data_IF_272808950213
#
_entry.id   IF_272808950213
#
_cell.length_a   1.000
_cell.length_b   1.000
_cell.length_c   1.000
_cell.angle_alpha   90.00
_cell.angle_beta   90.00
_cell.angle_gamma   90.00
#
_symmetry.space_group_name_H-M   'P 1'
#
loop_
_entity.id
_entity.type
_entity.pdbx_description
1 polymer ?
#
# COMPACT_ATOMS: atom_id res chain seq x y z
N UNK A 1 33.26 60.94 -37.72
CA UNK A 1 32.55 60.57 -36.38
C UNK A 1 32.22 59.20 -35.87
N UNK A 2 33.26 58.53 -35.17
CA UNK A 2 33.21 57.38 -34.79
C UNK A 2 31.85 56.70 -33.69
N UNK A 3 30.97 56.03 -34.51
CA UNK A 3 29.90 55.33 -33.76
C UNK A 3 30.30 54.26 -32.53
N UNK A 4 30.50 54.49 -31.44
CA UNK A 4 30.71 53.50 -30.39
C UNK A 4 29.26 53.14 -30.04
N UNK A 5 29.38 51.48 -30.73
CA UNK A 5 28.31 50.57 -30.02
C UNK A 5 28.32 50.04 -28.82
N UNK A 6 28.07 50.54 -27.82
CA UNK A 6 28.09 49.99 -26.59
C UNK A 6 26.79 49.01 -26.41
N UNK A 7 27.36 47.58 -26.44
CA UNK A 7 26.09 46.41 -26.53
C UNK A 7 26.47 46.03 -24.70
N UNK A 8 25.07 46.33 -24.43
CA UNK A 8 25.10 46.59 -23.03
C UNK A 8 25.60 45.26 -23.01
N UNK A 9 25.76 44.73 -21.19
CA UNK A 9 25.99 43.46 -20.26
C UNK A 9 24.48 43.16 -19.38
N UNK A 10 24.03 42.40 -19.34
CA UNK A 10 23.03 41.82 -18.59
C UNK A 10 22.16 42.47 -17.23
N UNK A 11 23.42 43.21 -16.61
CA UNK A 11 23.45 43.93 -15.60
C UNK A 11 23.38 45.12 -15.32
N UNK A 12 22.53 45.71 -14.64
CA UNK A 12 22.94 47.70 -14.60
C UNK A 12 24.26 48.27 -14.44
N UNK A 13 25.56 47.55 -14.52
CA UNK A 13 26.45 48.04 -13.40
C UNK A 13 28.15 47.30 -14.32
N UNK A 14 27.81 46.64 -15.63
CA UNK A 14 28.86 45.67 -16.02
C UNK A 14 29.73 46.57 -17.07
N UNK A 15 30.78 47.11 -16.45
CA UNK A 15 31.62 48.41 -18.07
C UNK A 15 32.36 47.44 -18.54
N UNK A 16 32.73 45.71 -18.42
CA UNK A 16 33.63 44.96 -18.86
C UNK A 16 33.45 44.45 -20.49
N UNK A 17 34.57 44.29 -21.43
CA UNK A 17 33.85 44.44 -22.51
C UNK A 17 34.32 42.92 -23.03
N UNK A 18 34.58 42.03 -22.30
CA UNK A 18 34.60 40.23 -22.76
C UNK A 18 33.28 39.51 -22.24
N UNK A 19 32.80 39.56 -23.65
CA UNK A 19 31.42 38.58 -23.42
C UNK A 19 31.36 36.70 -23.66
N UNK A 20 31.20 36.07 -22.34
CA UNK A 20 31.17 34.92 -22.46
C UNK A 20 29.53 34.36 -22.68
N UNK A 21 29.77 33.28 -23.45
CA UNK A 21 27.77 32.58 -23.57
C UNK A 21 27.73 31.51 -22.72
N UNK A 22 26.46 31.35 -22.59
CA UNK A 22 26.33 29.94 -21.50
C UNK A 22 25.02 29.70 -23.02
N UNK A 23 25.63 28.76 -23.63
CA UNK A 23 24.61 28.01 -24.56
C UNK A 23 23.43 27.35 -24.19
N UNK A 24 23.33 26.93 -22.85
CA UNK A 24 21.87 26.74 -22.14
C UNK A 24 21.37 27.69 -21.95
N UNK A 25 21.35 29.26 -21.79
CA UNK A 25 20.56 30.30 -21.23
C UNK A 25 20.13 31.03 -22.16
N UNK A 26 19.17 31.78 -21.74
CA UNK A 26 18.44 32.26 -22.90
C UNK A 26 19.38 34.16 -22.52
N UNK A 27 20.30 34.66 -21.69
CA UNK A 27 21.18 35.29 -21.72
C UNK A 27 22.08 34.64 -22.54
N UNK A 28 22.09 35.44 -23.90
CA UNK A 28 23.04 35.18 -24.53
C UNK A 28 24.81 36.03 -24.43
N UNK A 29 24.78 37.17 -23.52
CA UNK A 29 26.44 37.40 -23.08
C UNK A 29 26.25 37.55 -21.69
N UNK A 30 27.34 37.31 -20.60
CA UNK A 30 27.95 37.35 -19.79
C UNK A 30 29.28 37.93 -19.70
N UNK A 31 29.82 39.36 -18.77
CA UNK A 31 30.91 39.50 -18.34
C UNK A 31 31.51 38.44 -17.85
N UNK A 32 33.09 38.19 -17.40
CA UNK A 32 33.73 37.45 -17.19
C UNK A 32 33.08 37.08 -15.67
N UNK A 33 33.39 37.96 -14.61
CA UNK A 33 33.18 37.83 -13.30
C UNK A 33 31.34 36.89 -13.38
N UNK A 34 30.72 37.91 -13.94
CA UNK A 34 29.03 37.14 -14.21
C UNK A 34 28.93 35.73 -14.49
N UNK A 35 29.80 35.22 -15.48
CA UNK A 35 29.91 34.35 -16.08
C UNK A 35 30.65 32.85 -14.75
N UNK A 36 31.51 33.22 -14.22
CA UNK A 36 32.15 32.50 -13.07
C UNK A 36 30.82 32.19 -12.00
N UNK A 37 30.19 33.94 -11.64
CA UNK A 37 28.95 33.48 -10.75
C UNK A 37 27.90 32.33 -11.04
N UNK A 38 27.37 32.63 -12.36
CA UNK A 38 26.86 31.83 -13.25
C UNK A 38 27.09 29.99 -12.86
N UNK A 39 28.25 30.49 -13.42
CA UNK A 39 28.71 28.83 -13.26
C UNK A 39 28.84 27.79 -12.16
N UNK A 40 29.21 28.63 -10.77
CA UNK A 40 29.19 28.25 -9.36
C UNK A 40 27.76 28.01 -9.10
N UNK A 41 26.57 28.97 -9.57
CA UNK A 41 25.68 28.45 -8.94
C UNK A 41 25.12 27.38 -10.18
N UNK A 42 25.69 26.75 -11.36
CA UNK A 42 25.17 25.78 -11.99
C UNK A 42 25.83 24.85 -11.18
N UNK A 43 27.23 24.94 -10.58
CA UNK A 43 27.75 23.45 -9.93
C UNK A 43 27.34 23.29 -8.31
N UNK A 44 26.54 24.16 -7.78
CA UNK A 44 25.71 24.12 -6.62
C UNK A 44 24.37 23.31 -7.05
N UNK A 45 23.56 23.67 -8.16
CA UNK A 45 22.80 22.90 -8.56
C UNK A 45 22.53 21.81 -9.29
N UNK A 46 23.81 21.29 -9.34
CA UNK A 46 24.08 20.17 -9.95
C UNK A 46 24.47 19.39 -8.57
N UNK A 47 25.16 19.39 -8.03
CA UNK A 47 25.55 18.79 -6.09
C UNK A 47 24.53 18.43 -5.31
N UNK A 48 23.03 19.18 -5.49
CA UNK A 48 21.79 19.38 -4.92
C UNK A 48 21.30 17.97 -5.51
N UNK A 49 20.86 18.48 -6.97
CA UNK A 49 20.65 17.35 -8.02
C UNK A 49 21.28 16.09 -7.48
N UNK A 50 22.92 15.64 -7.52
CA UNK A 50 23.03 14.79 -7.13
C UNK A 50 23.38 14.15 -5.33
N UNK A 51 22.78 15.19 -4.25
CA UNK A 51 22.57 14.38 -3.44
C UNK A 51 21.04 13.91 -3.54
N UNK A 52 19.76 14.63 -4.29
CA UNK A 52 18.63 13.92 -4.56
C UNK A 52 18.63 12.88 -4.75
N UNK A 53 19.55 12.81 -6.22
CA UNK A 53 19.48 11.21 -6.40
C UNK A 53 20.20 10.28 -5.61
N UNK A 54 20.79 10.56 -4.95
CA UNK A 54 21.72 9.27 -3.78
C UNK A 54 20.58 9.36 -2.68
N UNK A 55 19.88 10.22 -1.88
CA UNK A 55 18.98 9.73 -1.58
C UNK A 55 17.88 8.98 -2.17
N UNK A 56 17.60 9.35 -3.10
CA UNK A 56 16.64 8.26 -4.09
C UNK A 56 17.06 6.86 -4.17
N UNK A 57 17.80 6.23 -4.54
CA UNK A 57 19.09 5.21 -4.69
C UNK A 57 19.05 4.87 -3.14
N UNK A 58 19.45 5.55 -1.98
CA UNK A 58 19.34 4.95 -0.44
C UNK A 58 17.75 4.74 -0.20
N UNK A 59 16.71 5.26 -0.23
CA UNK A 59 15.56 4.62 -0.72
C UNK A 59 14.85 3.94 -1.68
N UNK A 60 15.44 3.39 -2.51
CA UNK A 60 15.53 2.28 -3.26
C UNK A 60 15.79 1.09 -2.42
N UNK A 61 17.46 1.34 -2.42
CA UNK A 61 18.45 0.37 -1.26
C UNK A 61 17.75 -0.58 -0.31
N UNK A 62 16.31 0.52 0.92
CA UNK A 62 15.92 0.08 1.78
C UNK A 62 14.58 -0.32 1.66
N UNK A 63 13.83 -0.21 0.49
CA UNK A 63 12.51 -0.65 -0.06
C UNK A 63 13.12 -2.22 -0.98
N UNK A 64 14.20 -2.16 -1.44
CA UNK A 64 15.02 -3.92 -1.63
C UNK A 64 15.26 -4.57 -0.45
N UNK A 65 15.42 -4.18 0.76
CA UNK A 65 15.84 -4.91 1.84
C UNK A 65 14.76 -5.07 2.85
N UNK A 66 13.90 -4.76 2.51
CA UNK A 66 12.47 -3.93 3.87
C UNK A 66 11.40 -3.98 2.86
N UNK A 67 10.97 -4.72 1.71
CA UNK A 67 9.70 -5.18 0.89
C UNK A 67 8.46 -4.88 1.49
N UNK A 68 9.01 -5.65 2.85
CA UNK A 68 7.59 -5.15 3.78
C UNK A 68 7.18 -4.34 4.59
N UNK A 69 8.34 -3.43 4.31
CA UNK A 69 7.74 -1.72 4.92
C UNK A 69 7.42 -0.81 3.93
N UNK A 70 6.77 -1.42 2.75
CA UNK A 70 6.23 -0.83 1.84
C UNK A 70 5.00 -0.38 2.35
N UNK A 71 4.86 1.01 1.56
CA UNK A 71 3.17 1.40 1.84
C UNK A 71 1.88 0.71 1.45
N UNK A 72 1.90 0.25 0.87
CA UNK A 72 0.61 -0.83 0.23
C UNK A 72 0.87 -2.26 0.98
N UNK A 73 2.10 -2.59 1.59
CA UNK A 73 2.16 -3.50 2.75
C UNK A 73 1.33 -2.72 4.05
N UNK A 74 1.38 -2.05 4.45
CA UNK A 74 0.94 -1.64 5.34
C UNK A 74 -0.89 -0.94 5.74
N UNK A 75 -1.11 -0.87 4.45
CA UNK A 75 -2.60 -0.96 4.15
C UNK A 75 -3.26 -2.62 3.87
N UNK A 76 -2.09 -3.34 3.86
CA UNK A 76 -2.84 -4.93 3.75
C UNK A 76 -2.75 -4.94 5.51
N UNK A 77 -1.92 -4.99 5.81
CA UNK A 77 -2.17 -4.91 7.37
C UNK A 77 -2.78 -4.48 8.61
N UNK A 78 -2.95 -3.10 7.89
CA UNK A 78 -4.25 -2.58 8.61
C UNK A 78 -5.72 -2.76 8.04
N UNK A 79 -5.91 -3.46 6.78
CA UNK A 79 -7.14 -3.81 6.77
C UNK A 79 -7.31 -5.34 7.54
N UNK A 80 -6.38 -6.32 7.33
CA UNK A 80 -6.14 -7.54 8.01
C UNK A 80 -6.33 -7.57 9.72
N UNK A 81 -6.06 -6.50 10.27
CA UNK A 81 -6.32 -6.36 11.92
C UNK A 81 -7.55 -5.50 11.89
N UNK A 82 -7.93 -4.78 11.42
CA UNK A 82 -9.30 -4.18 11.27
C UNK A 82 -10.43 -5.42 11.01
N UNK A 83 -10.17 -6.17 10.03
CA UNK A 83 -11.13 -7.25 9.77
C UNK A 83 -11.18 -8.31 10.68
N UNK A 84 -10.09 -8.64 11.46
CA UNK A 84 -10.49 -10.05 12.70
C UNK A 84 -10.74 -8.95 14.24
N UNK A 85 -10.45 -7.72 14.29
CA UNK A 85 -11.14 -7.14 15.61
C UNK A 85 -12.68 -7.28 15.05
N UNK A 86 -13.41 -7.05 13.73
CA UNK A 86 -14.79 -6.97 13.68
C UNK A 86 -15.37 -7.74 13.73
N UNK A 87 -14.31 -9.43 13.36
CA UNK A 87 -14.99 -10.48 13.14
C UNK A 87 -15.07 -11.00 14.95
N UNK A 88 -14.13 -10.57 15.67
CA UNK A 88 -13.98 -11.09 17.00
C UNK A 88 -15.16 -10.24 17.61
N UNK A 89 -15.33 -9.40 17.39
CA UNK A 89 -16.65 -7.97 18.05
C UNK A 89 -17.74 -8.70 18.16
N UNK A 90 -18.02 -8.81 16.71
CA UNK A 90 -19.21 -10.11 16.04
C UNK A 90 -19.81 -11.04 17.05
N UNK A 91 -18.34 -11.61 17.01
CA UNK A 91 -18.51 -13.10 17.76
C UNK A 91 -18.73 -12.39 19.49
N UNK A 92 -18.24 -11.91 19.97
CA UNK A 92 -18.30 -11.68 21.44
C UNK A 92 -19.90 -11.32 21.19
N UNK A 93 -20.59 -10.28 20.68
CA UNK A 93 -21.77 -9.95 20.85
C UNK A 93 -22.90 -11.07 20.37
N UNK A 94 -22.40 -12.12 19.89
CA UNK A 94 -23.40 -13.03 19.44
C UNK A 94 -23.59 -14.07 20.64
N UNK A 95 -21.99 -13.97 21.23
CA UNK A 95 -21.67 -15.16 22.55
C UNK A 95 -22.69 -14.02 23.70
N UNK A 96 -22.85 -13.43 24.01
CA UNK A 96 -23.52 -12.59 24.93
C UNK A 96 -24.59 -12.23 25.10
N UNK A 97 -25.31 -12.29 23.31
CA UNK A 97 -26.96 -12.75 23.54
C UNK A 97 -27.41 -14.06 23.57
N UNK A 98 -26.49 -14.81 23.39
CA UNK A 98 -26.60 -16.28 23.42
C UNK A 98 -26.83 -16.57 25.03
N UNK A 99 -25.62 -16.43 25.76
CA UNK A 99 -25.60 -16.50 27.04
C UNK A 99 -26.91 -15.91 27.65
N UNK A 100 -27.21 -14.83 27.28
CA UNK A 100 -28.57 -13.72 28.31
C UNK A 100 -29.71 -14.64 28.34
N UNK A 101 -29.60 -15.04 26.90
CA UNK A 101 -30.89 -16.45 26.83
C UNK A 101 -30.60 -17.75 27.17
N UNK A 102 -29.58 -18.11 27.10
CA UNK A 102 -29.27 -19.32 28.20
C UNK A 102 -29.67 -19.36 29.75
N UNK A 103 -29.57 -18.27 30.17
CA UNK A 103 -29.55 -17.96 31.81
C UNK A 103 -30.77 -17.90 31.83
N UNK A 104 -31.85 -17.32 30.93
CA UNK A 104 -33.48 -17.37 31.64
C UNK A 104 -34.04 -18.65 31.15
N UNK A 105 -33.42 -19.47 30.17
CA UNK A 105 -33.73 -20.63 30.89
C UNK A 105 -33.48 -21.81 31.32
N UNK A 106 -32.51 -21.62 31.82
CA UNK A 106 -32.48 -22.02 33.62
C UNK A 106 -33.59 -22.62 34.55
N UNK A 107 -34.26 -21.78 34.54
CA UNK A 107 -35.17 -21.14 35.26
C UNK A 107 -36.63 -21.85 35.28
N UNK A 108 -36.69 -21.92 34.35
CA UNK A 108 -37.95 -22.89 33.46
C UNK A 108 -37.83 -24.32 33.20
N UNK A 109 -36.47 -24.93 33.71
CA UNK A 109 -36.10 -26.06 33.78
C UNK A 109 -35.84 -26.87 35.14
N UNK A 110 -35.51 -25.67 35.95
CA UNK A 110 -36.09 -25.92 37.43
C UNK A 110 -37.11 -26.12 37.63
N UNK A 111 -38.03 -25.41 37.68
CA UNK A 111 -39.48 -25.03 37.39
C UNK A 111 -40.05 -26.98 36.97
N UNK A 112 -39.81 -27.33 35.98
CA UNK A 112 -40.05 -28.50 35.60
C UNK A 112 -39.33 -29.85 36.43
N UNK A 113 -38.24 -29.83 36.32
CA UNK A 113 -37.59 -30.79 37.76
C UNK A 113 -38.08 -30.38 38.91
N UNK A 114 -38.91 -29.52 39.69
CA UNK A 114 -39.21 -29.49 41.03
C UNK A 114 -40.23 -30.56 41.26
N UNK A 115 -41.32 -30.74 40.49
CA UNK A 115 -42.69 -31.47 40.42
C UNK A 115 -42.10 -33.04 40.22
N UNK A 116 -41.11 -33.28 39.39
CA UNK A 116 -40.55 -34.90 39.38
C UNK A 116 -39.33 -35.08 40.57
N UNK A 117 -39.01 -34.17 41.08
CA UNK A 117 -38.40 -33.98 42.29
C UNK A 117 -39.22 -34.59 43.20
N UNK A 118 -40.18 -33.78 43.63
CA UNK A 118 -41.06 -33.67 44.83
C UNK A 118 -41.72 -35.17 44.71
N UNK A 119 -41.94 -35.89 43.24
CA UNK A 119 -42.58 -37.08 43.30
C UNK A 119 -41.53 -38.15 43.60
N UNK A 120 -40.59 -38.12 42.99
CA UNK A 120 -39.75 -39.22 43.01
C UNK A 120 -39.06 -39.19 44.74
N UNK A 121 -39.36 -37.78 45.37
CA UNK A 121 -38.76 -38.11 47.16
C UNK A 121 -39.70 -38.75 47.96
N UNK A 122 -40.98 -38.58 47.67
CA UNK A 122 -42.23 -38.79 48.01
C UNK A 122 -42.89 -40.57 47.97
N UNK A 123 -42.59 -40.81 47.12
CA UNK A 123 -43.71 -42.44 46.56
C UNK A 123 -42.94 -43.36 47.03
N UNK A 124 -41.70 -43.31 47.19
CA UNK A 124 -40.62 -44.45 48.03
C UNK A 124 -41.08 -44.79 49.21
N UNK A 125 -41.35 -43.16 50.35
CA UNK A 125 -42.08 -43.70 51.16
C UNK A 125 -43.75 -44.12 50.90
N UNK A 126 -44.26 -44.03 50.11
CA UNK A 126 -45.56 -44.74 50.14
C UNK A 126 -45.68 -46.43 49.53
N UNK A 127 -44.56 -46.89 49.19
CA UNK A 127 -44.43 -48.14 48.38
C UNK A 127 -45.52 -48.32 47.47
N UNK A 128 -45.75 -47.45 46.22
CA UNK A 128 -46.69 -47.26 45.42
C UNK A 128 -46.31 -46.88 44.65
N UNK A 129 -45.37 -47.49 43.62
CA UNK A 129 -44.98 -47.09 42.40
C UNK A 129 -44.74 -48.61 41.31
N UNK A 130 -45.17 -47.79 40.21
CA UNK A 130 -45.59 -48.96 39.21
C UNK A 130 -44.42 -48.58 37.76
N UNK A 131 -44.20 -49.42 37.08
CA UNK A 131 -43.33 -49.61 36.27
C UNK A 131 -43.77 -48.32 34.75
N UNK A 132 -45.20 -48.17 34.73
CA UNK A 132 -45.11 -46.67 34.20
C UNK A 132 -44.96 -45.62 35.01
N UNK A 133 -44.80 -45.48 35.93
CA UNK A 133 -44.56 -44.54 36.49
C UNK A 133 -42.85 -43.97 36.29
N UNK A 134 -41.95 -45.10 36.53
CA UNK A 134 -40.86 -45.22 36.29
C UNK A 134 -40.57 -44.50 34.50
N UNK A 135 -41.60 -45.44 33.83
CA UNK A 135 -41.12 -45.00 32.11
C UNK A 135 -41.66 -43.51 32.37
N UNK A 136 -42.52 -42.96 32.51
CA UNK A 136 -42.90 -41.25 32.37
C UNK A 136 -42.21 -40.52 33.12
N UNK A 137 -41.36 -41.20 34.43
CA UNK A 137 -40.61 -40.21 34.85
C UNK A 137 -38.91 -40.14 33.82
N UNK A 138 -38.43 -41.21 33.41
CA UNK A 138 -37.38 -41.51 32.68
C UNK A 138 -37.67 -40.67 31.42
N UNK A 139 -38.80 -40.35 30.46
CA UNK A 139 -39.22 -39.86 29.40
C UNK A 139 -38.89 -38.34 29.92
N UNK A 140 -39.34 -38.00 31.04
CA UNK A 140 -39.91 -36.37 31.21
C UNK A 140 -38.23 -36.25 31.70
N UNK A 141 -36.94 -36.96 32.21
CA UNK A 141 -35.96 -36.39 32.23
C UNK A 141 -35.18 -36.51 31.21
N UNK A 142 -35.36 -37.39 30.11
CA UNK A 142 -34.81 -37.26 28.43
C UNK A 142 -35.23 -36.07 28.17
N UNK A 143 -36.72 -35.62 27.98
CA UNK A 143 -36.96 -34.43 27.42
C UNK A 143 -36.36 -33.09 28.30
N UNK A 144 -36.25 -33.02 29.54
CA UNK A 144 -35.36 -31.87 30.22
C UNK A 144 -33.67 -31.70 29.93
N UNK A 145 -33.39 -33.05 29.94
CA UNK A 145 -31.99 -33.00 29.16
C UNK A 145 -31.65 -32.54 27.89
N UNK A 146 -32.60 -33.12 26.73
CA UNK A 146 -32.93 -32.43 25.56
C UNK A 146 -33.09 -30.95 25.35
N UNK A 147 -33.99 -30.64 26.28
CA UNK A 147 -34.62 -29.10 26.17
C UNK A 147 -33.15 -28.49 26.52
N UNK A 148 -32.44 -28.86 27.93
CA UNK A 148 -30.60 -28.12 28.28
C UNK A 148 -29.73 -28.06 27.15
N UNK A 149 -29.56 -28.96 26.05
CA UNK A 149 -28.84 -28.96 25.57
C UNK A 149 -29.54 -28.21 24.01
N UNK A 150 -30.43 -28.36 23.65
CA UNK A 150 -30.88 -27.53 22.10
C UNK A 150 -32.42 -26.70 22.71
N UNK A 151 -32.14 -25.90 23.04
CA UNK A 151 -33.41 -25.21 23.95
C UNK A 151 -34.23 -24.65 22.23
N UNK A 152 -35.61 -24.71 21.91
CA UNK A 152 -35.40 -24.92 20.65
C UNK A 152 -36.37 -23.53 20.13
N UNK A 153 -35.87 -22.32 21.06
CA UNK A 153 -36.15 -20.92 20.79
C UNK A 153 -34.61 -20.65 20.16
N UNK A 154 -33.99 -21.24 20.46
CA UNK A 154 -32.16 -20.85 20.19
C UNK A 154 -31.82 -21.38 18.85
N UNK A 155 -31.49 -20.79 17.35
CA UNK A 155 -30.93 -21.48 16.40
C UNK A 155 -29.79 -19.97 15.92
N UNK A 156 -28.50 -20.63 15.79
CA UNK A 156 -27.11 -20.06 15.71
C UNK A 156 -26.89 -20.21 14.00
N UNK A 157 -27.31 -19.12 13.11
CA UNK A 157 -27.80 -19.00 12.16
C UNK A 157 -26.35 -17.76 11.20
N UNK A 158 -26.18 -18.24 10.05
CA UNK A 158 -24.92 -17.55 9.55
C UNK A 158 -25.36 -16.19 8.70
N UNK A 159 -25.40 -15.16 8.61
CA UNK A 159 -25.87 -14.23 7.51
C UNK A 159 -25.29 -14.44 6.53
N UNK A 160 -26.26 -13.73 5.30
CA UNK A 160 -25.40 -13.85 3.83
C UNK A 160 -24.97 -12.36 3.72
N UNK A 161 -24.89 -11.66 4.41
CA UNK A 161 -24.16 -10.60 4.58
C UNK A 161 -22.81 -10.35 4.43
N UNK A 162 -22.01 -10.34 3.87
CA UNK A 162 -20.33 -10.28 4.44
C UNK A 162 -19.92 -9.22 5.36
N UNK A 163 -19.22 -9.83 6.14
CA UNK A 163 -18.88 -9.02 7.37
C UNK A 163 -17.57 -8.16 7.28
N UNK A 164 -16.69 -8.60 6.24
CA UNK A 164 -15.24 -8.63 5.73
C UNK A 164 -15.39 -8.22 4.20
N UNK A 165 -15.06 -7.21 4.17
CA UNK A 165 -15.04 -7.13 2.16
C UNK A 165 -13.55 -8.05 1.92
N UNK A 166 -13.47 -8.21 0.59
CA UNK A 166 -12.32 -9.21 0.10
C UNK A 166 -11.16 -7.53 -0.29
N UNK A 167 -9.86 -8.09 0.43
CA UNK A 167 -8.76 -6.56 -0.40
C UNK A 167 -7.95 -7.21 -1.72
N UNK A 168 -7.48 -6.16 -2.13
CA UNK A 168 -7.31 -7.22 -3.89
C UNK A 168 -6.91 -5.66 -4.73
N UNK A 169 -5.05 -6.56 -4.45
CA UNK A 169 -4.75 -5.71 -5.40
C UNK A 169 -4.54 -6.14 -6.65
N UNK A 170 -4.87 -4.81 -7.77
CA UNK A 170 -4.93 -4.10 -9.19
C UNK A 170 -3.62 -4.19 -9.59
N UNK A 171 -3.01 -4.74 -10.41
CA UNK A 171 -1.71 -4.82 -11.32
C UNK A 171 -2.23 -3.84 -12.84
N UNK A 172 -2.13 -2.79 -12.65
CA UNK A 172 -2.27 -1.86 -14.10
C UNK A 172 -0.52 -1.58 -14.94
N UNK A 173 -0.83 -2.34 -15.41
CA UNK A 173 0.87 -2.40 -16.49
C UNK A 173 1.22 -1.06 -16.70
N UNK A 174 1.88 -0.24 -16.31
CA UNK A 174 2.46 0.91 -16.67
C UNK A 174 3.97 0.82 -16.68
N UNK A 175 4.30 -0.28 -17.29
CA UNK A 175 5.78 -0.58 -17.65
C UNK A 175 6.37 0.13 -19.01
N UNK A 176 5.24 0.68 -19.76
CA UNK A 176 5.34 1.78 -20.92
C UNK A 176 5.95 2.81 -20.89
N UNK A 177 5.96 3.48 -20.04
CA UNK A 177 6.17 5.11 -19.85
C UNK A 177 7.62 5.22 -19.20
N UNK A 178 8.66 4.62 -18.70
CA UNK A 178 9.93 4.79 -18.37
C UNK A 178 10.92 4.65 -19.44
N UNK A 179 10.52 4.06 -20.62
CA UNK A 179 11.85 3.98 -21.72
C UNK A 179 11.84 4.77 -22.72
N UNK A 180 10.81 5.60 -23.00
CA UNK A 180 10.83 6.64 -24.33
C UNK A 180 10.90 8.31 -23.88
N UNK A 181 10.85 8.80 -23.06
CA UNK A 181 11.11 10.27 -22.32
C UNK A 181 12.59 10.68 -22.71
N UNK A 182 12.96 9.34 -22.13
CA UNK A 182 15.05 10.12 -21.75
C UNK A 182 15.58 10.07 -22.89
N UNK A 183 15.63 9.59 -23.71
CA UNK A 183 16.81 9.27 -24.70
C UNK A 183 16.63 10.57 -25.75
N UNK A 184 15.30 10.62 -26.56
CA UNK A 184 15.20 11.57 -27.32
C UNK A 184 15.70 13.05 -27.42
N UNK A 185 14.89 13.50 -26.47
CA UNK A 185 15.21 15.29 -26.43
C UNK A 185 16.92 15.69 -26.33
N UNK A 186 18.10 14.76 -25.39
CA UNK A 186 19.11 15.15 -25.23
C UNK A 186 20.37 14.40 -26.68
N UNK A 187 19.28 13.47 -27.38
CA UNK A 187 20.22 13.19 -29.01
C UNK A 187 19.79 14.01 -29.58
N UNK A 188 18.97 14.44 -29.46
CA UNK A 188 18.32 15.16 -31.14
C UNK A 188 18.91 17.04 -30.75
N UNK A 189 19.10 17.23 -29.74
CA UNK A 189 19.52 18.78 -29.45
C UNK A 189 20.63 18.79 -29.85
N UNK A 190 21.73 17.59 -30.07
CA UNK A 190 23.24 17.52 -29.84
C UNK A 190 23.73 17.21 -31.08
N UNK A 191 22.77 15.89 -32.29
CA UNK A 191 22.79 15.86 -33.45
C UNK A 191 22.98 16.86 -34.39
N UNK A 192 21.59 17.76 -34.15
CA UNK A 192 21.65 19.59 -35.10
C UNK A 192 22.84 20.21 -34.65
N UNK A 193 23.37 20.00 -33.76
CA UNK A 193 24.77 20.71 -33.70
C UNK A 193 26.36 20.37 -34.20
N UNK A 194 26.03 18.93 -33.92
CA UNK A 194 27.42 18.31 -34.54
C UNK A 194 27.83 18.01 -36.42
N UNK A 195 26.15 18.07 -37.13
CA UNK A 195 26.67 18.41 -38.45
C UNK A 195 27.09 19.37 -38.78
N UNK A 196 27.83 20.12 -38.30
CA UNK A 196 28.72 21.11 -38.57
C UNK A 196 30.14 21.60 -37.54
N UNK A 197 30.30 20.35 -37.09
CA UNK A 197 31.54 20.26 -36.52
C UNK A 197 32.25 19.32 -35.98
N UNK A 198 32.91 18.57 -36.12
CA UNK A 198 34.01 17.55 -35.61
C UNK A 198 33.85 15.74 -35.36
N UNK A 199 33.82 14.97 -35.60
CA UNK A 199 33.82 13.62 -35.87
C UNK A 199 34.59 13.04 -34.78
N UNK A 200 35.29 13.96 -33.76
CA UNK A 200 36.29 13.25 -32.63
C UNK A 200 35.25 13.27 -31.27
N UNK A 201 34.22 13.71 -31.31
CA UNK A 201 33.13 13.52 -29.78
C UNK A 201 32.71 12.35 -29.71
N UNK A 202 32.30 11.83 -30.67
CA UNK A 202 31.00 10.37 -30.68
C UNK A 202 32.05 9.87 -30.66
N UNK A 203 33.00 9.52 -30.48
CA UNK A 203 33.82 8.31 -30.95
C UNK A 203 34.52 8.09 -29.10
N UNK A 204 34.62 9.42 -28.11
CA UNK A 204 34.89 8.89 -27.11
C UNK A 204 33.19 9.01 -26.18
N UNK A 205 32.04 8.90 -26.69
CA UNK A 205 31.23 9.10 -25.27
C UNK A 205 30.87 7.21 -26.44
N UNK A 206 31.16 7.14 -27.34
CA UNK A 206 30.43 5.73 -27.30
C UNK A 206 31.69 4.82 -26.30
N UNK A 207 32.65 5.05 -25.86
CA UNK A 207 33.31 4.29 -25.08
C UNK A 207 33.14 4.32 -23.82
N UNK A 208 32.68 5.42 -23.05
CA UNK A 208 32.22 5.70 -22.03
C UNK A 208 31.16 4.90 -21.40
N UNK A 209 29.99 4.75 -22.66
CA UNK A 209 28.86 3.93 -22.37
C UNK A 209 28.56 2.32 -22.49
N UNK A 210 30.38 2.13 -22.81
CA UNK A 210 30.41 0.58 -23.03
C UNK A 210 29.25 -0.06 -24.46
N UNK A 211 28.39 0.46 -25.11
CA UNK A 211 27.67 0.06 -25.65
C UNK A 211 28.17 -0.31 -27.20
N UNK A 212 27.63 -1.62 -27.51
CA UNK A 212 27.97 -2.47 -28.45
C UNK A 212 26.96 -2.44 -29.86
N UNK A 213 27.22 -1.72 -31.09
CA UNK A 213 26.34 -0.73 -32.04
C UNK A 213 26.06 -1.81 -32.91
N UNK A 214 26.44 -3.19 -32.66
CA UNK A 214 26.07 -3.88 -33.22
C UNK A 214 24.68 -4.98 -32.89
N UNK A 215 24.25 -4.33 -32.09
CA UNK A 215 22.94 -5.51 -30.75
C UNK A 215 21.88 -4.56 -31.45
N UNK A 216 22.10 -3.55 -32.08
CA UNK A 216 20.99 -2.95 -32.41
C UNK A 216 20.62 -2.25 -33.83
N UNK A 217 20.46 -3.57 -34.78
CA UNK A 217 20.05 -3.66 -36.28
C UNK A 217 18.77 -3.43 -35.90
N UNK A 218 17.91 -2.45 -36.28
CA UNK A 218 16.76 -2.75 -36.06
C UNK A 218 16.83 -2.86 -37.62
N UNK A 219 16.08 -4.09 -37.64
CA UNK A 219 15.61 -4.50 -39.55
C UNK A 219 14.20 -3.79 -39.80
N UNK A 220 14.26 -2.25 -40.68
CA UNK A 220 13.07 -1.91 -41.38
C UNK A 220 12.42 -3.38 -42.12
N UNK A 221 10.99 -3.65 -41.52
CA UNK A 221 9.76 -3.94 -42.42
C UNK A 221 8.39 -2.82 -42.10
#
# INVERSE_FOLDING_TARGET
MATTNRESCCVTDCIARVTATCVGCPQVFYCHEHYLKHREDLGRQLEILANERDGLMHKIEQQKAEPQQHALMKKIDEWERDSIAKIQQVAKEAKQILLSHIAKFFPRVEQRLSPLTDELRQKPNMNYFVDTDLTKWKQELEQLKTLLDNPPDLKVQQDSTPLVTKIQVKITSSLLLIRDYDYISVYDAQRKRSLNGDHRIIRTLERLLNIDPTKYKFKLA
#
